data_IF_159507126995
#
_entry.id   IF_159507126995
#
_cell.length_a   1.000
_cell.length_b   1.000
_cell.length_c   1.000
_cell.angle_alpha   90.00
_cell.angle_beta   90.00
_cell.angle_gamma   90.00
#
_symmetry.space_group_name_H-M   'P 1'
#
loop_
_entity.id
_entity.type
_entity.pdbx_description
1 polymer ?
#
# COMPACT_ATOMS: atom_id res chain seq x y z
N UNK A 1 0.40 -20.18 -17.37
CA UNK A 1 -0.75 -20.37 -17.32
C UNK A 1 -0.26 -19.01 -18.99
N UNK A 2 -1.02 -18.80 -19.61
CA UNK A 2 -1.22 -17.76 -20.06
C UNK A 2 -1.22 -16.51 -19.39
N UNK A 3 -0.51 -15.46 -19.47
CA UNK A 3 -0.89 -14.11 -18.77
C UNK A 3 -1.08 -13.05 -20.29
N UNK A 4 -2.77 -12.68 -19.54
CA UNK A 4 -3.70 -11.29 -20.34
C UNK A 4 -2.26 -10.53 -20.46
N UNK A 5 -2.60 -9.92 -21.67
CA UNK A 5 -1.55 -8.42 -22.22
C UNK A 5 -2.30 -6.89 -21.53
N UNK A 6 -3.26 -7.24 -21.29
CA UNK A 6 -4.04 -6.06 -20.74
C UNK A 6 -5.41 -6.29 -18.88
N UNK A 7 -5.50 -5.60 -18.55
CA UNK A 7 -6.45 -5.72 -18.28
C UNK A 7 -7.94 -4.60 -18.36
N UNK A 8 -8.95 -4.62 -17.53
CA UNK A 8 -10.20 -3.69 -18.01
C UNK A 8 -9.50 -2.63 -16.42
N UNK A 9 -9.40 -1.78 -16.73
CA UNK A 9 -9.05 -0.35 -15.67
C UNK A 9 -9.39 0.79 -16.09
N UNK A 10 -9.40 2.18 -15.02
CA UNK A 10 -9.77 3.12 -15.43
C UNK A 10 -8.59 4.45 -15.99
N UNK A 11 -8.81 4.56 -17.35
CA UNK A 11 -7.40 5.12 -17.98
C UNK A 11 -7.55 6.88 -16.88
N UNK A 12 -6.38 7.51 -16.96
CA UNK A 12 -6.24 8.75 -16.25
C UNK A 12 -5.64 9.35 -17.17
N UNK A 13 -5.73 11.08 -16.79
CA UNK A 13 -5.23 12.28 -17.65
C UNK A 13 -4.24 12.30 -18.27
N UNK A 14 -3.03 11.43 -16.81
CA UNK A 14 -1.57 11.46 -16.80
C UNK A 14 -1.35 10.57 -17.70
N UNK A 15 -1.81 9.58 -18.08
CA UNK A 15 -1.32 8.11 -19.03
C UNK A 15 -1.43 7.04 -18.12
N UNK A 16 -1.77 7.17 -16.44
CA UNK A 16 -1.81 6.02 -15.76
C UNK A 16 -3.15 5.47 -15.60
N UNK A 17 -3.17 3.69 -15.04
CA UNK A 17 -4.46 3.66 -15.05
C UNK A 17 -4.86 2.84 -13.77
N UNK A 18 -6.15 3.12 -12.88
CA UNK A 18 -6.21 2.84 -11.68
C UNK A 18 -7.42 1.85 -12.03
N UNK A 19 -7.25 0.47 -11.13
CA UNK A 19 -8.02 -0.34 -10.79
C UNK A 19 -9.07 0.03 -10.31
N UNK A 20 -9.60 0.57 -9.67
CA UNK A 20 -10.57 1.42 -8.64
C UNK A 20 -10.94 3.09 -9.07
N UNK A 21 -12.10 3.53 -8.54
CA UNK A 21 -12.35 4.71 -9.34
C UNK A 21 -12.95 5.78 -8.32
N UNK A 22 -12.21 5.66 -6.95
CA UNK A 22 -12.84 6.47 -5.29
C UNK A 22 -12.46 8.28 -6.32
N UNK A 23 -14.14 8.52 -5.51
CA UNK A 23 -13.86 10.02 -5.13
C UNK A 23 -13.57 10.16 -3.91
N UNK A 24 -12.51 10.99 -3.30
CA UNK A 24 -12.34 10.73 -1.97
C UNK A 24 -12.37 12.42 -1.10
N UNK A 25 -12.28 12.43 0.18
CA UNK A 25 -12.25 13.66 1.00
C UNK A 25 -11.07 13.51 1.91
N UNK A 26 -10.14 14.11 1.71
CA UNK A 26 -9.17 14.18 1.89
C UNK A 26 -8.50 15.19 3.25
N UNK A 27 -8.91 14.80 4.40
CA UNK A 27 -8.56 16.08 5.29
C UNK A 27 -7.16 16.76 5.33
N UNK A 28 -6.83 17.84 5.43
CA UNK A 28 -5.24 17.92 5.67
C UNK A 28 -4.86 17.81 6.91
N UNK A 29 -5.57 18.05 7.83
CA UNK A 29 -5.16 17.84 9.33
C UNK A 29 -6.44 17.28 10.31
N UNK A 30 -6.17 16.84 11.29
CA UNK A 30 -6.77 16.04 12.47
C UNK A 30 -8.11 16.72 12.62
N UNK A 31 -8.25 17.98 12.85
CA UNK A 31 -8.95 19.11 12.98
C UNK A 31 -10.12 18.77 11.78
N UNK A 32 -9.87 18.67 10.86
CA UNK A 32 -10.76 18.61 9.50
C UNK A 32 -11.10 17.19 9.44
N UNK A 33 -11.34 16.26 9.93
CA UNK A 33 -11.65 15.13 9.94
C UNK A 33 -13.26 14.89 10.12
N UNK A 34 -13.36 15.59 11.12
CA UNK A 34 -14.82 15.50 11.33
C UNK A 34 -16.07 16.21 10.18
N UNK A 35 -15.37 17.52 9.38
CA UNK A 35 -16.14 17.72 8.45
C UNK A 35 -15.93 17.07 7.13
N UNK A 36 -14.72 15.94 7.38
CA UNK A 36 -14.95 14.85 5.77
C UNK A 36 -15.48 13.73 5.62
N UNK A 37 -15.90 13.64 7.21
CA UNK A 37 -17.13 12.25 7.26
C UNK A 37 -18.18 12.80 7.28
N UNK A 38 -18.85 13.93 7.77
CA UNK A 38 -19.78 14.41 7.56
C UNK A 38 -20.40 14.26 6.33
N UNK A 39 -19.23 15.31 5.28
CA UNK A 39 -19.82 14.98 3.75
C UNK A 39 -19.77 13.72 3.35
N UNK A 40 -18.43 12.96 3.44
CA UNK A 40 -18.57 10.94 3.28
C UNK A 40 -19.97 10.78 3.52
N UNK A 41 -20.61 11.09 4.94
CA UNK A 41 -21.97 10.99 5.44
C UNK A 41 -22.90 10.90 4.40
N UNK A 42 -22.75 12.44 4.40
CA UNK A 42 -24.30 12.85 3.24
C UNK A 42 -23.57 12.44 1.81
N UNK A 43 -22.68 12.33 1.03
CA UNK A 43 -22.52 11.81 -0.41
C UNK A 43 -22.33 10.65 -0.49
N UNK A 44 -22.63 9.29 -1.30
CA UNK A 44 -22.56 8.22 -1.43
C UNK A 44 -21.46 8.12 -2.43
N UNK A 45 -20.57 7.23 -2.72
CA UNK A 45 -19.76 7.29 -3.69
C UNK A 45 -18.73 7.94 -3.05
N UNK A 46 -18.34 8.70 -2.35
CA UNK A 46 -17.42 9.31 -1.50
C UNK A 46 -16.85 8.16 -0.50
N UNK A 47 -15.48 8.46 0.01
CA UNK A 47 -14.78 7.94 0.87
C UNK A 47 -13.88 8.90 1.58
N UNK A 48 -14.06 9.22 2.93
CA UNK A 48 -13.35 10.12 3.99
C UNK A 48 -12.46 9.34 4.13
N UNK A 49 -10.98 10.02 4.55
CA UNK A 49 -9.65 9.49 4.72
C UNK A 49 -8.99 10.56 6.18
N UNK A 50 -9.58 10.01 7.09
CA UNK A 50 -9.48 10.86 8.78
C UNK A 50 -7.92 10.35 9.10
N UNK A 51 -7.25 11.07 9.59
CA UNK A 51 -5.88 10.84 10.19
C UNK A 51 -5.64 11.82 11.81
N UNK A 52 -4.76 11.03 11.96
CA UNK A 52 -4.26 11.93 13.62
C UNK A 52 -3.31 12.88 13.58
N UNK A 53 -2.67 12.93 12.49
CA UNK A 53 -1.48 15.02 11.83
C UNK A 53 -2.47 15.75 11.33
N UNK A 54 -0.84 16.29 11.04
CA UNK A 54 -1.16 17.67 9.66
C UNK A 54 -0.89 18.83 10.93
N UNK A 55 -1.02 18.97 12.12
CA UNK A 55 -0.44 20.09 12.31
C UNK A 55 0.40 20.20 13.41
N UNK A 56 1.76 21.06 13.07
CA UNK A 56 2.60 21.44 14.21
C UNK A 56 3.89 20.53 13.41
N UNK A 57 4.05 19.77 12.22
CA UNK A 57 4.44 19.05 12.03
C UNK A 57 6.40 19.81 11.43
N UNK A 58 7.04 19.87 11.26
CA UNK A 58 7.90 20.34 10.77
C UNK A 58 9.63 19.55 10.24
N UNK A 59 10.13 19.98 9.29
CA UNK A 59 11.41 19.34 8.87
C UNK A 59 10.50 18.37 7.95
N UNK A 60 11.81 17.06 7.69
CA UNK A 60 11.19 15.68 6.79
C UNK A 60 9.93 15.44 7.70
N UNK A 61 9.51 15.24 8.29
CA UNK A 61 8.14 15.06 9.29
C UNK A 61 7.07 15.69 8.28
N UNK A 62 7.17 16.70 8.28
CA UNK A 62 6.46 17.98 7.34
C UNK A 62 6.35 17.51 6.19
N UNK A 63 7.60 17.31 5.37
CA UNK A 63 7.85 17.18 3.88
C UNK A 63 7.14 15.26 3.76
N UNK A 64 7.46 14.33 4.83
CA UNK A 64 6.53 12.88 4.51
C UNK A 64 4.99 13.47 4.92
N UNK A 65 4.46 14.06 5.50
CA UNK A 65 3.11 14.07 5.48
C UNK A 65 2.43 14.72 4.42
N UNK A 66 3.32 15.49 3.49
CA UNK A 66 2.61 16.42 2.70
C UNK A 66 2.92 15.10 1.16
N UNK A 67 4.05 14.71 1.17
CA UNK A 67 4.07 13.09 -0.13
C UNK A 67 3.04 12.67 0.53
N UNK A 68 2.39 12.11 1.54
CA UNK A 68 1.86 11.09 1.41
C UNK A 68 0.35 11.63 0.98
N UNK A 69 0.01 12.83 1.52
CA UNK A 69 -1.12 13.20 1.21
C UNK A 69 -1.41 13.34 -0.33
N UNK A 70 -0.17 14.28 -0.54
CA UNK A 70 -0.60 14.48 -2.26
C UNK A 70 -0.58 13.13 -2.76
N UNK A 71 0.58 12.07 -3.03
CA UNK A 71 0.41 10.95 -3.37
C UNK A 71 -0.43 10.29 -3.10
N UNK A 72 -1.68 10.16 -1.99
CA UNK A 72 -2.55 9.42 -1.92
C UNK A 72 -4.00 9.99 -3.34
N UNK A 73 -4.08 11.03 -3.56
CA UNK A 73 -4.93 12.03 -4.22
C UNK A 73 -4.01 11.79 -5.28
N UNK A 74 -2.56 11.15 -5.84
CA UNK A 74 -2.18 11.23 -7.09
C UNK A 74 -2.73 9.35 -7.65
N UNK A 75 -2.41 8.53 -6.92
CA UNK A 75 -3.04 7.70 -6.41
C UNK A 75 -3.91 7.47 -7.84
N UNK A 76 -3.86 6.61 -8.86
CA UNK A 76 -4.75 6.35 -9.87
C UNK A 76 -5.83 5.46 -9.69
N UNK A 77 -5.99 5.06 -8.39
CA UNK A 77 -7.54 4.36 -7.84
C UNK A 77 -8.40 5.70 -7.45
N UNK A 78 -7.53 6.71 -7.35
CA UNK A 78 -8.24 7.90 -7.03
C UNK A 78 -8.66 8.45 -8.37
N UNK A 79 -10.38 8.81 -8.55
CA UNK A 79 -10.89 9.67 -9.57
C UNK A 79 -10.63 11.17 -9.72
N UNK A 80 -11.13 11.85 -8.64
CA UNK A 80 -11.38 13.17 -8.01
C UNK A 80 -11.06 13.20 -6.84
N UNK A 81 -10.42 14.59 -5.92
CA UNK A 81 -10.22 14.80 -4.88
C UNK A 81 -10.67 15.76 -4.31
N UNK A 82 -11.45 15.82 -3.18
CA UNK A 82 -11.91 16.95 -2.41
C UNK A 82 -10.80 17.05 -1.05
N UNK A 83 -10.05 18.52 -0.96
CA UNK A 83 -9.02 18.65 0.06
C UNK A 83 -9.62 19.35 1.05
N UNK A 84 -10.02 19.34 2.47
CA UNK A 84 -10.58 20.05 3.26
C UNK A 84 -9.52 20.30 4.61
N UNK A 85 -8.98 21.44 4.63
CA UNK A 85 -8.02 21.89 5.87
C UNK A 85 -8.91 22.82 6.54
N UNK A 86 -8.13 23.08 7.89
CA UNK A 86 -8.57 23.89 8.30
C UNK A 86 -8.14 25.43 8.00
N UNK A 87 -7.04 25.83 7.13
CA UNK A 87 -6.47 26.92 6.38
C UNK A 87 -6.37 26.64 4.77
N UNK A 88 -6.41 28.02 4.37
CA UNK A 88 -6.30 27.47 2.87
C UNK A 88 -4.64 27.48 2.68
N UNK A 89 -3.53 27.89 2.69
CA UNK A 89 -2.00 27.78 2.51
C UNK A 89 -1.82 26.35 2.43
N UNK A 90 -2.26 25.09 3.17
CA UNK A 90 -2.00 23.82 3.52
C UNK A 90 -3.10 23.00 2.41
N UNK A 91 -4.04 23.35 2.55
CA UNK A 91 -4.88 23.10 1.85
C UNK A 91 -4.39 23.01 -0.04
N UNK A 92 -4.33 24.58 -0.26
CA UNK A 92 -3.72 24.78 -1.25
C UNK A 92 -2.68 23.96 -1.97
N UNK A 93 -1.60 23.83 -0.76
CA UNK A 93 -0.26 22.96 -1.56
C UNK A 93 -0.64 21.56 -2.14
N UNK A 94 -1.70 21.17 -1.59
CA UNK A 94 -1.83 19.61 -1.96
C UNK A 94 -2.94 19.59 -2.45
N UNK A 95 -3.74 20.64 -3.32
CA UNK A 95 -4.55 20.94 -4.34
C UNK A 95 -3.77 21.34 -5.65
N UNK A 96 -2.62 21.91 -5.38
CA UNK A 96 -2.05 22.39 -6.41
C UNK A 96 -1.21 20.77 -7.31
N UNK A 97 -0.57 20.23 -6.01
CA UNK A 97 0.43 19.48 -6.42
C UNK A 97 -0.75 18.35 -7.08
N UNK A 98 -1.58 17.81 -6.87
CA UNK A 98 -2.50 17.14 -7.77
C UNK A 98 -3.07 17.41 -8.46
N UNK A 99 -3.25 18.72 -8.89
CA UNK A 99 -3.92 19.40 -9.91
C UNK A 99 -2.90 18.90 -11.10
N UNK A 100 -1.79 18.90 -10.76
CA UNK A 100 -0.37 18.25 -12.11
C UNK A 100 -1.09 17.01 -12.93
N UNK A 101 -1.88 16.06 -12.01
CA UNK A 101 -1.82 15.03 -12.56
C UNK A 101 -3.53 14.93 -13.74
N UNK A 102 -4.05 16.16 -13.96
CA UNK A 102 -5.01 16.37 -14.75
C UNK A 102 -6.59 15.96 -14.17
N UNK A 103 -6.19 15.11 -13.01
CA UNK A 103 -7.48 15.01 -12.12
C UNK A 103 -8.45 16.58 -11.62
N UNK A 104 -9.32 16.24 -11.60
CA UNK A 104 -10.53 16.94 -10.63
C UNK A 104 -9.66 17.02 -9.13
N UNK A 105 -9.68 18.06 -8.77
CA UNK A 105 -9.44 18.41 -7.27
C UNK A 105 -9.88 19.90 -7.13
N UNK A 106 -10.46 19.83 -5.80
CA UNK A 106 -11.14 21.03 -4.81
C UNK A 106 -10.61 21.32 -3.82
N UNK A 107 -9.96 22.35 -3.43
CA UNK A 107 -9.70 22.70 -1.86
C UNK A 107 -10.96 23.12 -0.87
N UNK A 108 -11.27 23.40 0.14
CA UNK A 108 -11.85 24.03 1.68
C UNK A 108 -11.29 24.24 2.75
N UNK A 109 -11.83 25.35 3.13
CA UNK A 109 -11.10 25.59 4.61
C UNK A 109 -12.01 25.89 5.45
N UNK A 110 -12.50 25.54 6.44
CA UNK A 110 -12.81 25.58 7.56
C UNK A 110 -13.22 27.11 8.41
N UNK A 111 -11.95 27.65 8.85
CA UNK A 111 -11.70 28.83 9.40
C UNK A 111 -12.52 29.95 8.55
N UNK A 112 -12.80 30.55 9.36
CA UNK A 112 -13.55 31.87 8.66
C UNK A 112 -14.97 31.41 8.58
N UNK A 113 -15.52 30.07 8.30
CA UNK A 113 -16.51 29.74 7.42
C UNK A 113 -17.72 28.93 8.57
N UNK A 114 -16.59 27.80 9.08
CA UNK A 114 -17.38 27.06 10.30
C UNK A 114 -17.96 25.72 9.52
N UNK A 115 -18.07 24.69 10.11
CA UNK A 115 -18.21 23.30 9.56
C UNK A 115 -19.69 23.62 9.00
N UNK A 116 -20.80 23.63 9.42
CA UNK A 116 -21.92 23.94 8.60
C UNK A 116 -21.91 24.07 7.43
N UNK A 117 -21.34 25.60 7.44
CA UNK A 117 -21.80 26.23 6.12
C UNK A 117 -20.66 25.32 4.91
N UNK A 118 -19.44 24.89 5.60
CA UNK A 118 -18.36 24.19 5.03
C UNK A 118 -19.14 23.00 4.47
N UNK A 119 -19.69 22.32 5.05
CA UNK A 119 -19.88 20.68 4.77
C UNK A 119 -20.93 21.17 3.89
N UNK A 120 -22.04 21.98 3.56
CA UNK A 120 -22.92 22.25 2.30
C UNK A 120 -22.20 22.72 1.03
N UNK A 121 -21.31 23.14 1.30
CA UNK A 121 -20.47 23.68 0.00
C UNK A 121 -19.28 22.57 -0.76
N UNK A 122 -19.23 21.99 0.17
CA UNK A 122 -18.45 20.50 0.15
C UNK A 122 -19.14 19.30 -0.46
N UNK A 123 -20.16 19.32 0.43
CA UNK A 123 -21.55 18.17 -0.28
C UNK A 123 -21.58 18.41 -1.96
N UNK A 124 -21.86 19.63 -1.94
CA UNK A 124 -22.37 19.87 -3.01
C UNK A 124 -21.13 19.78 -4.20
N UNK A 125 -20.22 20.47 -4.15
CA UNK A 125 -18.75 19.34 -4.55
C UNK A 125 -18.85 18.12 -4.96
N UNK A 126 -18.87 17.84 -3.64
CA UNK A 126 -18.61 16.03 -3.97
C UNK A 126 -19.59 15.02 -4.84
N UNK A 127 -20.96 15.93 -4.15
CA UNK A 127 -22.08 15.15 -5.69
C UNK A 127 -21.54 15.31 -6.95
N UNK A 128 -21.44 16.23 -7.69
CA UNK A 128 -20.46 16.83 -9.10
C UNK A 128 -19.96 15.78 -9.45
N UNK A 129 -18.67 15.89 -8.63
CA UNK A 129 -17.64 14.73 -8.37
C UNK A 129 -18.15 13.17 -8.59
N UNK A 130 -18.74 12.67 -7.57
CA UNK A 130 -19.49 11.80 -7.53
C UNK A 130 -19.88 10.71 -8.76
N UNK A 131 -21.16 12.06 -9.47
CA UNK A 131 -22.09 12.19 -11.05
C UNK A 131 -20.24 11.67 -12.02
N UNK A 132 -19.89 12.64 -11.92
CA UNK A 132 -18.38 12.92 -12.94
C UNK A 132 -17.81 11.41 -13.47
N UNK A 133 -17.69 11.00 -12.09
CA UNK A 133 -16.96 9.61 -11.39
C UNK A 133 -17.53 8.45 -11.65
N UNK A 134 -18.67 8.50 -11.61
CA UNK A 134 -19.74 7.32 -11.99
C UNK A 134 -19.80 7.19 -13.57
N UNK A 135 -19.90 8.32 -14.38
CA UNK A 135 -19.90 7.90 -15.83
C UNK A 135 -18.13 7.18 -16.34
N UNK A 136 -17.47 7.23 -15.48
CA UNK A 136 -16.12 6.60 -16.18
C UNK A 136 -16.17 5.35 -16.24
N UNK A 137 -15.98 4.25 -17.44
CA UNK A 137 -16.06 3.27 -18.01
C UNK A 137 -14.61 2.66 -17.61
N UNK A 138 -14.43 1.34 -17.87
CA UNK A 138 -13.17 0.64 -17.81
C UNK A 138 -12.92 0.47 -19.37
N UNK A 139 -11.62 0.76 -19.28
CA UNK A 139 -10.83 0.08 -20.62
C UNK A 139 -10.08 -0.77 -20.48
N UNK A 140 -9.82 -1.43 -21.93
CA UNK A 140 -8.31 -1.83 -21.95
C UNK A 140 -6.73 -1.16 -21.95
N UNK A 141 -6.05 -1.47 -20.61
CA UNK A 141 -5.01 -1.03 -20.38
C UNK A 141 -3.70 -2.14 -20.09
N UNK A 142 -2.61 -1.71 -20.64
CA UNK A 142 -1.49 -2.50 -20.72
C UNK A 142 -1.25 -3.15 -19.53
N UNK A 143 -1.04 -4.58 -19.22
CA UNK A 143 -0.55 -5.32 -17.78
C UNK A 143 0.47 -3.81 -17.49
N UNK A 144 1.49 -3.28 -18.01
CA UNK A 144 2.57 -2.09 -17.20
C UNK A 144 2.08 -1.04 -16.37
N UNK A 145 0.82 -0.88 -16.39
CA UNK A 145 0.06 0.08 -15.42
C UNK A 145 -0.30 -0.62 -14.49
N UNK A 146 -0.54 -2.03 -14.05
CA UNK A 146 -0.54 -2.12 -12.87
C UNK A 146 0.70 -2.20 -12.30
N UNK A 147 0.59 -1.72 -11.22
CA UNK A 147 2.17 -1.24 -10.26
C UNK A 147 1.23 -2.00 -9.10
N UNK A 148 2.22 -3.02 -8.29
CA UNK A 148 1.68 -4.13 -7.71
C UNK A 148 2.81 -3.53 -6.30
N UNK A 149 2.09 -3.68 -5.15
CA UNK A 149 2.84 -3.54 -3.99
C UNK A 149 2.77 -4.88 -3.37
N UNK A 150 3.60 -5.38 -2.37
CA UNK A 150 3.53 -6.25 -1.61
C UNK A 150 4.54 -6.35 0.14
N UNK A 151 3.48 -6.24 0.61
CA UNK A 151 4.23 -6.39 2.54
C UNK A 151 3.30 -7.94 3.11
N UNK A 152 4.11 -8.79 3.92
CA UNK A 152 3.81 -9.62 4.92
C UNK A 152 3.05 -9.24 5.73
N UNK A 153 2.61 -9.70 6.82
CA UNK A 153 1.91 -9.49 8.34
C UNK A 153 1.28 -10.92 9.04
N UNK A 154 1.77 -11.26 10.12
CA UNK A 154 1.09 -11.99 11.36
C UNK A 154 2.00 -13.66 10.73
N UNK A 155 2.82 -13.29 10.16
CA UNK A 155 4.11 -14.61 9.42
C UNK A 155 4.11 -15.84 9.95
N UNK A 156 3.87 -16.84 9.63
CA UNK A 156 3.70 -17.94 11.02
C UNK A 156 5.01 -18.81 9.43
N UNK A 157 5.41 -20.21 10.22
CA UNK A 157 6.14 -20.86 9.24
C UNK A 157 5.41 -21.37 8.22
N UNK A 158 4.63 -21.28 7.33
CA UNK A 158 3.94 -21.63 6.66
C UNK A 158 4.32 -20.16 5.37
N UNK A 159 4.57 -19.08 5.81
CA UNK A 159 4.63 -18.08 5.17
C UNK A 159 6.13 -18.12 4.02
N UNK A 160 7.02 -18.32 5.23
CA UNK A 160 8.48 -18.37 4.14
C UNK A 160 8.47 -19.80 3.50
N UNK A 161 7.78 -20.81 3.54
CA UNK A 161 7.45 -22.22 2.93
C UNK A 161 6.47 -22.16 1.76
N UNK A 162 5.81 -21.56 1.57
CA UNK A 162 4.80 -21.19 0.65
C UNK A 162 4.17 -20.13 0.19
N UNK A 163 3.50 -19.10 1.13
CA UNK A 163 2.96 -17.90 1.00
C UNK A 163 3.49 -16.71 0.22
N UNK A 164 4.71 -16.64 0.91
CA UNK A 164 6.16 -15.38 0.30
C UNK A 164 6.66 -16.38 -0.98
N UNK A 165 7.23 -17.65 -1.20
CA UNK A 165 7.49 -18.00 -2.59
C UNK A 165 6.21 -17.83 -3.84
N UNK A 166 5.21 -17.85 -2.79
CA UNK A 166 4.37 -17.95 -4.35
C UNK A 166 3.68 -16.12 -4.61
N UNK A 167 4.36 -15.45 -3.87
CA UNK A 167 3.86 -14.17 -4.66
C UNK A 167 5.53 -13.36 -5.20
N UNK A 168 6.97 -14.02 -4.86
CA UNK A 168 7.98 -14.49 -5.21
C UNK A 168 7.45 -15.18 -6.98
N UNK A 169 7.00 -16.38 -7.25
CA UNK A 169 6.95 -16.31 -8.06
C UNK A 169 5.88 -15.48 -9.53
N UNK A 170 4.94 -14.67 -8.86
CA UNK A 170 4.17 -14.13 -9.65
C UNK A 170 4.97 -12.06 -9.61
N UNK A 171 5.90 -12.49 -9.09
CA UNK A 171 6.83 -11.47 -9.50
C UNK A 171 7.88 -11.80 -10.51
N UNK A 172 8.25 -13.10 -10.92
CA UNK A 172 8.83 -13.88 -11.84
C UNK A 172 8.43 -13.40 -12.91
N UNK A 173 7.06 -13.75 -12.96
CA UNK A 173 6.07 -13.67 -14.20
C UNK A 173 5.79 -12.54 -14.49
N UNK A 174 5.98 -11.37 -13.67
CA UNK A 174 5.55 -9.86 -14.05
C UNK A 174 6.14 -9.19 -14.09
N UNK A 175 7.26 -9.40 -14.05
CA UNK A 175 8.09 -8.72 -14.14
C UNK A 175 8.65 -8.20 -15.50
N UNK A 176 8.55 -9.03 -16.40
CA UNK A 176 8.94 -9.16 -17.42
C UNK A 176 8.33 -8.52 -18.67
N UNK A 177 7.06 -8.43 -17.94
CA UNK A 177 5.75 -7.70 -18.90
C UNK A 177 5.59 -6.45 -18.45
N UNK A 178 6.37 -5.59 -17.61
CA UNK A 178 6.91 -4.33 -17.30
C UNK A 178 6.17 -3.67 -16.24
N UNK A 179 5.84 -4.26 -15.45
CA UNK A 179 4.93 -3.78 -14.71
C UNK A 179 5.74 -3.48 -13.40
N UNK A 180 5.56 -2.41 -12.88
CA UNK A 180 5.95 -1.65 -11.44
C UNK A 180 5.47 -2.56 -9.98
N UNK A 181 6.59 -3.11 -9.58
CA UNK A 181 6.20 -3.81 -8.11
C UNK A 181 7.56 -3.09 -7.20
N UNK A 182 6.97 -3.66 -6.06
CA UNK A 182 7.03 -2.92 -4.79
C UNK A 182 7.33 -3.77 -3.78
N UNK A 183 8.62 -4.00 -2.59
CA UNK A 183 8.21 -4.32 -1.26
C UNK A 183 9.14 -3.76 -0.26
N UNK A 184 8.77 -3.59 1.14
CA UNK A 184 9.21 -3.21 1.92
C UNK A 184 9.65 -3.86 3.04
N UNK A 185 9.37 -3.01 4.76
CA UNK A 185 9.34 -3.88 5.82
C UNK A 185 10.86 -3.53 6.32
N UNK A 186 11.56 -2.70 6.53
CA UNK A 186 12.46 -2.17 6.41
C UNK A 186 13.34 -3.46 7.49
N UNK A 187 12.52 -3.32 9.08
CA UNK A 187 12.78 -4.15 9.92
C UNK A 187 13.27 -5.63 10.23
N UNK A 188 11.83 -6.31 9.31
CA UNK A 188 11.71 -7.46 8.88
C UNK A 188 12.86 -8.25 7.94
N UNK A 189 14.17 -7.24 7.02
CA UNK A 189 14.77 -7.74 6.71
C UNK A 189 16.10 -8.03 7.49
N UNK A 190 16.16 -7.70 8.75
CA UNK A 190 16.94 -7.98 10.36
C UNK A 190 17.52 -9.58 9.75
N UNK A 191 18.76 -9.96 9.67
CA UNK A 191 19.34 -11.43 9.15
C UNK A 191 19.16 -11.29 8.19
N UNK A 192 18.78 -10.74 6.93
CA UNK A 192 18.83 -11.43 5.63
C UNK A 192 19.15 -10.39 4.94
N UNK A 193 19.69 -8.82 5.52
CA UNK A 193 19.76 -7.70 5.44
C UNK A 193 21.26 -7.87 3.98
N UNK A 194 22.55 -8.34 4.41
CA UNK A 194 23.19 -8.40 3.08
C UNK A 194 23.00 -9.41 2.27
N UNK A 195 22.05 -10.41 2.60
CA UNK A 195 21.57 -11.16 1.17
C UNK A 195 20.62 -10.51 0.37
N UNK A 196 19.90 -9.63 0.86
CA UNK A 196 18.90 -8.57 0.08
C UNK A 196 19.50 -7.43 -0.43
N UNK A 197 20.52 -6.73 0.35
CA UNK A 197 21.56 -6.07 -0.36
C UNK A 197 22.14 -6.52 -1.88
N UNK A 198 22.71 -8.08 -1.80
CA UNK A 198 23.02 -8.39 -3.21
C UNK A 198 22.29 -8.60 -4.24
N UNK A 199 21.01 -8.25 -4.01
CA UNK A 199 19.77 -8.28 -4.94
C UNK A 199 19.40 -6.51 -5.79
N UNK A 200 20.24 -6.06 -5.11
CA UNK A 200 20.41 -4.75 -5.92
C UNK A 200 20.89 -4.95 -7.12
N UNK A 201 20.33 -3.93 -8.00
CA UNK A 201 20.59 -4.56 -9.66
C UNK A 201 22.07 -4.07 -10.06
N UNK A 202 22.00 -2.64 -9.45
CA UNK A 202 23.04 -1.32 -9.28
C UNK A 202 23.93 -1.46 -8.12
N UNK A 203 25.32 -0.98 -8.25
CA UNK A 203 26.17 -1.49 -6.74
C UNK A 203 25.99 0.11 -5.69
N UNK A 204 24.80 0.94 -7.01
CA UNK A 204 24.27 2.16 -5.95
C UNK A 204 23.00 1.73 -5.44
N UNK A 205 22.21 1.06 -6.07
CA UNK A 205 21.20 0.36 -5.64
C UNK A 205 21.46 -0.02 -4.31
N UNK A 206 22.61 -1.03 -4.18
CA UNK A 206 22.86 -1.85 -3.01
C UNK A 206 23.25 -1.39 -1.98
N UNK A 207 24.13 -0.24 -2.17
CA UNK A 207 24.75 0.64 -1.53
C UNK A 207 23.54 1.69 -0.84
N UNK A 208 22.60 2.17 -1.88
CA UNK A 208 21.34 2.58 -1.07
C UNK A 208 20.34 1.98 0.37
N UNK A 209 20.06 0.29 -0.57
CA UNK A 209 19.38 0.25 0.71
C UNK A 209 20.54 -0.27 1.93
N UNK A 210 21.40 -0.64 1.42
CA UNK A 210 22.27 -0.88 3.06
C UNK A 210 22.11 0.30 4.00
N UNK A 211 22.38 1.27 3.31
CA UNK A 211 22.22 2.53 4.05
C UNK A 211 20.99 3.29 4.54
N UNK A 212 19.97 2.71 4.08
CA UNK A 212 18.62 2.52 4.14
C UNK A 212 18.33 1.57 5.28
N UNK A 213 18.34 0.88 5.09
CA UNK A 213 18.84 -0.34 6.91
C UNK A 213 19.44 -0.05 7.82
N UNK A 214 20.41 0.37 7.58
CA UNK A 214 22.07 0.71 8.95
C UNK A 214 20.82 1.65 9.22
N UNK A 215 20.49 2.87 8.49
CA UNK A 215 19.64 4.42 9.37
C UNK A 215 18.35 3.60 10.44
N UNK A 216 17.67 2.92 9.34
CA UNK A 216 16.71 2.65 10.21
C UNK A 216 16.95 1.86 11.22
N UNK A 217 17.36 0.34 11.31
CA UNK A 217 18.08 0.16 12.65
C UNK A 217 18.97 0.92 13.83
N UNK A 218 19.80 2.14 13.14
CA UNK A 218 20.19 2.70 14.03
C UNK A 218 19.49 3.36 14.39
N UNK A 219 18.30 3.96 14.24
CA UNK A 219 17.16 4.84 14.75
C UNK A 219 16.92 4.09 15.60
N UNK A 220 16.27 2.32 15.48
CA UNK A 220 15.80 1.30 16.63
C UNK A 220 16.71 1.24 17.78
N UNK A 221 17.78 0.87 17.40
CA UNK A 221 19.05 0.90 18.76
C UNK A 221 19.04 2.14 19.42
N UNK A 222 19.25 3.01 18.91
CA UNK A 222 18.91 4.39 19.55
C UNK A 222 18.13 5.02 20.45
N UNK A 223 16.59 4.48 20.29
CA UNK A 223 15.19 4.66 21.00
C UNK A 223 15.18 3.52 21.96
N UNK A 224 15.64 2.60 21.62
CA UNK A 224 15.44 0.88 22.13
C UNK A 224 15.50 1.12 23.71
N UNK A 225 14.36 0.81 24.61
CA UNK A 225 14.50 -0.04 25.87
C UNK A 225 14.79 -1.33 26.11
N UNK A 226 15.18 -1.75 25.13
CA UNK A 226 14.77 -3.28 24.83
C UNK A 226 15.55 -3.58 23.37
N UNK A 227 16.21 -4.77 23.76
CA UNK A 227 17.00 -5.43 21.82
C UNK A 227 15.39 -5.63 20.79
N UNK A 228 15.89 -5.15 19.64
CA UNK A 228 15.06 -5.48 18.80
C UNK A 228 14.62 -6.98 18.64
N UNK A 229 15.64 -8.01 18.60
CA UNK A 229 15.27 -9.09 18.97
C UNK A 229 14.14 -9.90 19.55
N UNK A 230 13.79 -9.10 20.79
CA UNK A 230 12.37 -9.20 21.31
C UNK A 230 11.47 -8.43 21.09
N UNK A 231 11.18 -7.72 19.96
CA UNK A 231 10.16 -7.18 19.49
C UNK A 231 9.76 -7.77 17.93
N UNK A 232 10.59 -8.52 17.29
CA UNK A 232 10.94 -9.76 16.24
C UNK A 232 11.82 -10.76 16.29
N UNK A 233 11.07 -12.14 15.98
CA UNK A 233 9.59 -12.29 15.70
C UNK A 233 8.35 -11.44 16.83
N UNK A 234 7.86 -11.06 16.17
CA UNK A 234 6.84 -10.91 17.33
C UNK A 234 6.05 -12.16 18.07
N UNK A 235 5.44 -11.71 19.08
CA UNK A 235 4.93 -13.08 20.20
C UNK A 235 3.69 -14.02 19.28
N UNK A 236 2.77 -13.13 18.25
CA UNK A 236 2.09 -14.02 17.36
C UNK A 236 2.74 -14.51 16.22
N UNK A 237 4.56 -14.18 16.14
CA UNK A 237 5.24 -14.63 15.01
C UNK A 237 6.11 -16.39 15.81
N UNK A 238 6.16 -16.19 16.98
CA UNK A 238 6.78 -17.36 17.89
C UNK A 238 5.66 -18.14 18.27
N UNK A 239 4.26 -18.10 18.52
CA UNK A 239 3.18 -18.73 18.15
C UNK A 239 3.02 -19.39 17.14
N UNK A 240 2.89 -18.66 15.91
CA UNK A 240 3.16 -19.53 14.76
C UNK A 240 4.37 -20.25 13.94
N UNK A 241 5.22 -20.41 15.27
CA UNK A 241 6.45 -21.23 14.74
C UNK A 241 7.71 -21.04 14.31
N UNK A 242 7.78 -19.36 13.85
CA UNK A 242 8.71 -19.10 13.79
C UNK A 242 10.04 -18.96 14.72
N UNK A 243 11.29 -19.06 14.94
CA UNK A 243 11.78 -19.51 15.97
C UNK A 243 13.36 -18.56 15.95
N UNK A 244 13.81 -17.98 14.65
CA UNK A 244 14.72 -16.93 15.12
C UNK A 244 14.32 -15.29 14.17
N UNK A 245 14.94 -14.98 13.72
CA UNK A 245 14.79 -13.46 13.27
C UNK A 245 15.08 -13.45 12.14
N UNK A 246 16.59 -14.27 11.44
CA UNK A 246 16.77 -14.86 10.37
C UNK A 246 15.66 -15.38 9.92
N UNK A 247 15.17 -16.50 10.45
CA UNK A 247 14.31 -17.55 9.60
C UNK A 247 13.07 -16.85 9.17
N UNK A 248 12.90 -15.84 9.79
CA UNK A 248 11.62 -14.66 9.73
C UNK A 248 11.58 -13.98 8.53
N UNK A 249 13.78 -13.57 8.22
CA UNK A 249 13.98 -12.27 7.78
C UNK A 249 14.01 -13.42 6.05
N UNK A 250 14.79 -14.56 5.92
CA UNK A 250 14.65 -14.91 5.28
C UNK A 250 13.60 -15.69 4.11
N UNK A 251 12.27 -16.10 5.36
CA UNK A 251 11.02 -15.95 4.44
C UNK A 251 10.41 -14.52 4.08
N UNK A 252 10.39 -13.89 4.85
CA UNK A 252 9.91 -12.65 4.32
C UNK A 252 10.75 -12.03 3.03
N UNK A 253 11.95 -12.45 2.66
CA UNK A 253 12.89 -12.40 1.63
C UNK A 253 12.54 -13.07 0.39
N UNK A 254 11.43 -14.37 0.52
CA UNK A 254 11.04 -14.71 -0.66
C UNK A 254 9.94 -13.95 -1.35
N UNK A 255 8.90 -12.98 -0.84
CA UNK A 255 8.93 -12.59 -1.77
C UNK A 255 9.12 -11.92 -2.88
N UNK A 256 10.26 -11.36 -3.27
CA UNK A 256 10.78 -11.21 -4.11
C UNK A 256 10.68 -11.69 -5.48
N UNK A 257 10.74 -13.04 -5.15
CA UNK A 257 11.34 -14.49 -6.03
C UNK A 257 12.86 -14.27 -6.47
N UNK A 258 13.05 -14.36 -7.57
CA UNK A 258 14.16 -14.71 -8.38
C UNK A 258 14.85 -13.33 -8.80
N UNK A 259 13.71 -11.83 -8.45
CA UNK A 259 14.32 -10.29 -9.07
C UNK A 259 15.07 -10.00 -8.17
N UNK A 260 15.98 -8.60 -8.91
CA UNK A 260 16.40 -7.71 -8.20
C UNK A 260 15.68 -5.94 -8.29
N UNK A 261 15.82 -5.16 -7.39
CA UNK A 261 15.71 -4.36 -7.37
C UNK A 261 16.50 -3.18 -8.08
N UNK A 262 15.87 -2.46 -8.60
CA UNK A 262 16.53 -1.41 -9.47
C UNK A 262 16.85 0.07 -8.62
N UNK A 263 15.79 0.53 -7.72
CA UNK A 263 16.23 1.49 -6.73
C UNK A 263 15.28 1.34 -5.36
N UNK A 264 15.75 1.97 -4.15
CA UNK A 264 15.19 2.14 -2.96
C UNK A 264 14.53 3.02 -3.04
N UNK A 265 13.31 3.50 -2.58
CA UNK A 265 12.15 4.74 -2.38
C UNK A 265 12.25 4.86 -0.97
N UNK A 266 12.31 6.23 -0.77
CA UNK A 266 12.00 6.69 0.89
C UNK A 266 10.60 6.72 1.08
N UNK A 267 9.74 6.71 2.27
CA UNK A 267 8.58 6.59 2.47
C UNK A 267 7.79 7.47 1.42
N UNK A 268 6.75 6.87 0.82
CA UNK A 268 5.75 7.52 0.28
C UNK A 268 6.37 7.86 -1.00
N UNK A 269 7.75 7.61 -1.54
CA UNK A 269 8.15 8.34 -3.12
C UNK A 269 7.82 7.57 -4.31
N UNK A 270 7.28 7.79 -5.05
CA UNK A 270 6.72 7.45 -6.77
C UNK A 270 8.19 6.94 -7.38
N UNK A 271 7.84 5.76 -7.63
CA UNK A 271 9.02 5.37 -8.80
C UNK A 271 9.73 5.96 -9.88
N UNK A 272 10.63 6.58 -10.56
CA UNK A 272 10.63 7.45 -11.24
C UNK A 272 12.19 6.25 -12.05
N UNK A 273 12.30 5.35 -11.99
CA UNK A 273 13.52 4.67 -12.12
C UNK A 273 13.18 3.85 -14.07
N UNK A 274 12.08 3.69 -14.05
CA UNK A 274 10.93 3.05 -14.69
C UNK A 274 10.69 1.65 -14.47
N UNK A 275 10.27 0.98 -15.09
CA UNK A 275 9.51 -0.64 -14.63
C UNK A 275 10.44 -1.63 -13.88
N UNK A 276 9.89 -2.08 -13.16
CA UNK A 276 10.18 -3.41 -12.24
C UNK A 276 10.25 -3.65 -10.90
N UNK A 277 11.46 -4.32 -10.09
CA UNK A 277 10.81 -3.89 -8.87
C UNK A 277 11.58 -3.03 -7.93
N UNK A 278 11.21 -2.25 -6.82
CA UNK A 278 11.35 -1.30 -5.98
C UNK A 278 11.68 -1.72 -4.44
N UNK A 279 12.26 -1.60 -3.73
CA UNK A 279 12.32 -1.37 -2.38
C UNK A 279 12.08 -0.30 -1.54
N UNK A 280 10.78 -0.01 -0.98
CA UNK A 280 10.41 0.61 -0.35
C UNK A 280 10.71 0.97 1.12
N UNK A 281 11.47 2.15 1.69
CA UNK A 281 11.92 2.02 3.07
C UNK A 281 10.31 2.01 3.83
N UNK A 282 9.95 1.08 4.89
CA UNK A 282 8.57 1.43 5.14
C UNK A 282 8.93 0.19 6.82
N UNK A 283 8.42 1.11 8.02
CA UNK A 283 7.38 0.18 8.94
C UNK A 283 7.22 -0.92 8.80
N UNK A 284 7.31 -1.95 9.50
CA UNK A 284 6.48 -3.44 8.92
C UNK A 284 4.88 -3.50 9.55
N UNK A 285 5.23 -2.30 10.37
CA UNK A 285 3.50 -2.14 10.72
C UNK A 285 2.48 -2.04 9.48
N UNK A 286 1.43 -2.66 9.10
CA UNK A 286 0.69 -3.16 8.37
C UNK A 286 0.09 -1.89 7.45
N UNK A 287 -0.90 -1.30 8.58
CA UNK A 287 -1.29 -0.18 7.64
C UNK A 287 -0.70 1.17 7.57
N UNK A 288 0.84 1.27 8.11
CA UNK A 288 1.34 2.37 7.58
C UNK A 288 2.15 1.70 6.47
N UNK A 289 2.77 0.47 6.11
CA UNK A 289 3.60 0.02 4.65
C UNK A 289 1.93 0.41 3.58
N UNK A 290 1.42 -0.53 3.87
CA UNK A 290 -0.04 -0.64 2.77
C UNK A 290 -0.32 1.22 2.34
N UNK A 291 -0.32 2.53 3.38
CA UNK A 291 -0.44 3.68 3.36
C UNK A 291 0.46 4.50 2.05
N UNK A 292 1.66 4.20 2.95
CA UNK A 292 3.08 4.64 2.08
C UNK A 292 3.18 4.11 0.66
N UNK A 293 2.78 2.81 0.31
CA UNK A 293 3.16 2.42 -0.85
C UNK A 293 1.86 2.76 -2.22
N UNK A 294 0.27 2.68 -0.96
CA UNK A 294 -0.53 3.41 -2.07
C UNK A 294 -0.54 4.89 -2.71
N UNK A 295 0.30 5.95 -1.55
CA UNK A 295 0.98 7.13 -1.93
C UNK A 295 2.10 7.03 -2.73
N UNK A 296 2.81 6.07 -2.97
CA UNK A 296 3.97 5.81 -3.94
C UNK A 296 3.36 5.35 -5.44
N UNK A 297 1.67 5.53 -5.51
CA UNK A 297 1.26 5.16 -6.56
C UNK A 297 0.77 3.94 -6.59
N UNK A 298 1.11 3.03 -5.78
CA UNK A 298 0.56 1.34 -6.25
C UNK A 298 -0.96 1.26 -6.19
N UNK A 299 -0.92 0.31 -6.79
CA UNK A 299 -2.79 0.45 -7.19
C UNK A 299 -3.45 -1.10 -7.11
N UNK A 300 -2.37 -2.40 -6.64
CA UNK A 300 -2.61 -3.59 -6.09
C UNK A 300 -2.34 -3.84 -4.94
N UNK A 301 -1.94 -4.08 -3.69
CA UNK A 301 -1.20 -4.49 -2.95
C UNK A 301 -1.66 -6.18 -2.75
N UNK A 302 -0.34 -6.81 -2.36
CA UNK A 302 -0.54 -8.55 -2.55
C UNK A 302 0.10 -8.59 -0.90
N UNK A 303 -0.66 -9.22 -0.02
CA UNK A 303 -0.67 -9.23 1.68
C UNK A 303 -0.41 -10.62 1.90
N UNK A 304 0.50 -11.47 1.66
CA UNK A 304 0.89 -12.74 2.18
C UNK A 304 0.61 -13.06 4.10
N UNK A 305 -0.34 -13.92 4.46
CA UNK A 305 -0.46 -13.90 6.04
C UNK A 305 -0.58 -15.15 6.42
N UNK A 306 0.23 -15.67 7.37
CA UNK A 306 0.39 -17.04 8.32
C UNK A 306 -1.44 -16.83 9.31
N UNK A 307 -1.24 -15.95 9.95
CA UNK A 307 -2.23 -16.26 10.63
C UNK A 307 -3.58 -14.66 10.57
N UNK A 308 -4.16 -14.46 9.45
CA UNK A 308 -5.12 -13.81 8.94
C UNK A 308 -5.66 -12.56 9.22
N UNK A 309 -4.21 -12.20 9.26
CA UNK A 309 -4.23 -10.46 9.06
C UNK A 309 -5.36 -9.20 8.48
N UNK A 310 -6.31 -9.05 9.16
CA UNK A 310 -7.31 -8.54 8.35
C UNK A 310 -7.26 -7.15 8.18
N UNK A 311 -6.11 -6.67 7.55
CA UNK A 311 -5.80 -5.12 6.95
C UNK A 311 -6.62 -5.15 5.67
N UNK A 312 -6.80 -3.59 5.14
CA UNK A 312 -7.42 -3.26 4.13
C UNK A 312 -6.46 -2.09 3.68
N UNK A 313 -6.91 -1.23 2.80
CA UNK A 313 -6.77 -0.09 2.46
C UNK A 313 -7.91 0.71 1.74
N UNK A 314 -7.72 2.09 2.08
CA UNK A 314 -9.27 2.73 1.53
C UNK A 314 -9.50 3.16 0.04
N UNK A 315 -7.77 3.01 -0.30
CA UNK A 315 -7.60 3.33 -1.90
C UNK A 315 -7.19 2.28 -2.73
N UNK A 316 -6.24 1.27 -2.24
CA UNK A 316 -5.50 0.17 -2.98
C UNK A 316 -6.20 -0.96 -2.16
N UNK A 317 -6.64 -1.44 -3.52
CA UNK A 317 -7.36 -2.81 -3.02
C UNK A 317 -6.20 -4.13 -2.80
N UNK A 318 -6.49 -4.89 -1.40
CA UNK A 318 -5.85 -5.16 -0.59
C UNK A 318 -6.05 -7.32 -0.69
N UNK A 319 -5.27 -7.75 -1.99
CA UNK A 319 -5.33 -9.22 -2.01
C UNK A 319 -4.48 -10.33 -0.95
N UNK A 320 -5.03 -10.69 0.01
CA UNK A 320 -4.64 -11.35 0.95
C UNK A 320 -4.78 -13.21 0.67
N UNK A 321 -4.10 -13.72 0.93
CA UNK A 321 -3.27 -15.20 1.20
C UNK A 321 -2.83 -15.86 1.95
N UNK A 322 -2.95 -17.06 1.88
CA UNK A 322 -2.24 -17.60 3.18
C UNK A 322 -2.05 -19.38 2.83
N UNK A 323 -0.83 -20.17 2.85
CA UNK A 323 -0.75 -21.26 2.66
C UNK A 323 -0.57 -22.10 3.89
N UNK A 324 -1.09 -21.59 5.15
CA UNK A 324 -1.56 -22.14 6.69
C UNK A 324 -3.03 -22.87 6.51
N UNK A 325 -3.07 -23.79 6.65
CA UNK A 325 -4.95 -24.68 6.39
C UNK A 325 -5.54 -24.12 7.32
N UNK A 326 -4.87 -24.14 8.67
CA UNK A 326 -6.01 -23.50 9.93
C UNK A 326 -6.69 -21.99 9.35
N UNK A 327 -5.81 -21.15 8.76
CA UNK A 327 -6.23 -20.20 8.77
C UNK A 327 -7.33 -19.74 7.28
N UNK A 328 -6.99 -20.84 6.27
CA UNK A 328 -7.92 -21.29 5.47
C UNK A 328 -8.81 -21.44 5.60
N UNK A 329 -9.34 -22.15 6.88
CA UNK A 329 -10.65 -22.83 6.78
C UNK A 329 -10.72 -21.82 8.01
N UNK A 330 -10.29 -21.32 9.48
CA UNK A 330 -11.18 -20.41 10.23
C UNK A 330 -11.20 -18.83 9.99
N UNK A 331 -9.71 -18.29 8.74
CA UNK A 331 -10.06 -17.25 8.88
C UNK A 331 -10.57 -16.80 7.27
N UNK A 332 -11.44 -17.90 6.50
CA UNK A 332 -11.73 -17.85 4.72
C UNK A 332 -12.39 -16.67 4.43
N UNK A 333 -13.52 -15.92 4.99
CA UNK A 333 -13.38 -14.94 4.76
C UNK A 333 -12.43 -13.09 4.72
N UNK A 334 -11.58 -13.78 5.28
CA UNK A 334 -10.73 -12.64 5.16
C UNK A 334 -9.71 -13.11 3.65
N UNK A 335 -9.33 -14.46 3.31
CA UNK A 335 -8.82 -14.65 2.24
C UNK A 335 -9.09 -14.77 1.09
N UNK A 336 -8.51 -14.36 -0.07
CA UNK A 336 -8.86 -13.94 -1.20
C UNK A 336 -8.18 -15.72 -1.88
N UNK A 337 -6.92 -16.04 -1.97
CA UNK A 337 -5.68 -16.57 -2.34
C UNK A 337 -5.54 -17.74 -1.20
N UNK A 338 -6.26 -19.16 -1.50
CA UNK A 338 -5.54 -20.18 -0.52
C UNK A 338 -4.60 -21.06 -1.26
N UNK A 339 -3.51 -21.15 -0.70
CA UNK A 339 -2.34 -22.11 -1.78
C UNK A 339 -2.15 -22.87 -0.51
N UNK A 340 -2.78 -22.95 0.54
CA UNK A 340 -2.26 -24.35 1.71
C UNK A 340 -2.02 -25.96 1.14
N UNK A 341 -2.37 -26.10 -0.21
CA UNK A 341 -2.28 -26.86 -0.88
C UNK A 341 -0.22 -27.70 -1.73
N UNK A 342 0.27 -26.60 -1.60
CA UNK A 342 1.86 -26.31 -1.42
C UNK A 342 2.08 -27.67 -0.58
N UNK A 343 1.72 -27.19 0.92
CA UNK A 343 2.05 -27.94 2.06
C UNK A 343 1.95 -29.13 2.43
N UNK A 344 0.90 -29.84 1.63
CA UNK A 344 0.49 -31.40 1.29
C UNK A 344 0.95 -31.62 -0.20
N UNK A 345 2.00 -31.18 -0.97
CA UNK A 345 2.13 -31.59 -2.21
C UNK A 345 1.13 -31.34 -3.34
N UNK A 346 0.03 -30.97 -2.98
CA UNK A 346 -1.17 -31.39 -3.90
C UNK A 346 -0.90 -30.50 -5.13
N UNK A 347 -0.40 -29.19 -4.65
CA UNK A 347 0.21 -27.92 -5.48
C UNK A 347 1.19 -27.96 -5.40
N UNK A 348 1.49 -27.02 -6.63
CA UNK A 348 3.48 -26.46 -6.77
C UNK A 348 3.30 -25.04 -6.69
N UNK A 349 4.55 -24.15 -6.57
CA UNK A 349 4.99 -22.87 -6.10
C UNK A 349 4.13 -22.64 -7.86
N UNK A 350 4.55 -23.55 -9.10
CA UNK A 350 4.35 -22.72 -10.55
C UNK A 350 2.90 -22.54 -10.57
N UNK A 351 1.82 -23.22 -10.17
CA UNK A 351 0.36 -23.31 -10.00
C UNK A 351 -0.03 -22.90 -9.07
N UNK A 352 0.72 -21.94 -8.13
CA UNK A 352 0.18 -20.98 -6.81
C UNK A 352 0.29 -19.80 -7.23
N UNK A 353 1.45 -19.94 -8.05
CA UNK A 353 1.97 -18.29 -8.85
C UNK A 353 0.91 -17.75 -9.90
N UNK A 354 0.67 -18.92 -10.18
CA UNK A 354 -0.38 -18.64 -11.30
C UNK A 354 -1.97 -18.16 -10.93
N UNK A 355 -2.46 -19.24 -9.80
CA UNK A 355 -3.51 -18.63 -9.07
C UNK A 355 -3.55 -17.22 -8.42
N UNK A 356 -2.68 -16.79 -8.26
CA UNK A 356 -2.32 -15.37 -7.30
C UNK A 356 -2.47 -14.34 -8.57
N UNK A 357 -1.79 -15.29 -9.37
CA UNK A 357 -2.11 -13.72 -10.66
C UNK A 357 -3.47 -13.65 -11.26
N UNK A 358 -4.05 -15.22 -11.07
CA UNK A 358 -5.93 -14.88 -11.87
C UNK A 358 -6.48 -14.24 -10.84
N UNK A 359 -6.17 -14.51 -9.35
CA UNK A 359 -7.16 -13.46 -8.05
C UNK A 359 -6.90 -12.11 -8.60
N UNK A 360 -5.37 -11.76 -8.69
CA UNK A 360 -4.54 -10.37 -8.77
C UNK A 360 -5.42 -9.57 -10.53
N UNK A 361 -5.48 -10.70 -11.31
CA UNK A 361 -5.94 -9.89 -12.51
C UNK A 361 -7.77 -9.69 -12.33
N UNK A 362 -8.57 -10.90 -12.14
CA UNK A 362 -9.94 -10.43 -11.29
C UNK A 362 -10.08 -9.27 -10.35
N UNK A 363 -9.14 -8.62 -9.78
CA UNK A 363 -9.13 -7.93 -8.98
C UNK A 363 -9.08 -6.59 -9.94
N UNK A 364 -8.05 -6.14 -10.55
CA UNK A 364 -7.70 -5.69 -11.56
C UNK A 364 -8.82 -5.07 -12.29
N UNK A 365 -9.60 -6.11 -12.70
CA UNK A 365 -10.84 -6.08 -13.37
C UNK A 365 -11.93 -5.55 -12.72
N UNK A 366 -11.77 -5.44 -11.73
CA UNK A 366 -13.08 -4.73 -10.69
C UNK A 366 -13.46 -5.32 -9.71
N UNK A 367 -12.95 -6.90 -9.37
CA UNK A 367 -13.88 -7.35 -8.44
C UNK A 367 -13.02 -7.39 -7.17
N UNK A 368 -14.03 -6.61 -6.41
CA UNK A 368 -13.62 -6.66 -4.96
C UNK A 368 -12.52 -7.68 -3.96
N UNK A 369 -12.09 -7.02 -3.25
CA UNK A 369 -10.93 -8.36 -2.89
C UNK A 369 -12.06 -8.45 -1.37
N UNK A 370 -11.72 -9.32 -0.42
CA UNK A 370 -12.19 -9.88 0.96
C UNK A 370 -12.44 -8.62 1.66
N UNK A 371 -11.25 -7.96 2.07
CA UNK A 371 -11.11 -6.28 2.66
C UNK A 371 -11.65 -5.93 2.18
N UNK A 372 -12.50 -5.47 1.13
CA UNK A 372 -13.28 -4.53 0.01
C UNK A 372 -14.56 -4.78 0.61
N UNK A 373 -15.29 -5.82 0.36
CA UNK A 373 -16.29 -6.30 0.82
C UNK A 373 -16.57 -6.01 2.13
N UNK A 374 -15.37 -6.88 2.96
CA UNK A 374 -15.97 -6.70 4.34
C UNK A 374 -15.79 -4.54 5.49
N UNK A 375 -15.34 -4.03 4.11
CA UNK A 375 -14.97 -2.78 4.74
C UNK A 375 -13.61 -2.10 5.02
N UNK A 376 -12.78 -2.87 5.41
CA UNK A 376 -11.89 -2.83 5.75
C UNK A 376 -10.85 -1.69 5.07
N UNK A 377 -11.02 -0.37 6.14
CA UNK A 377 -10.08 1.35 5.41
C UNK A 377 -9.28 1.84 6.44
N UNK A 378 -8.28 0.70 6.59
CA UNK A 378 -6.97 1.32 7.39
C UNK A 378 -6.50 2.12 7.02
N UNK A 379 -5.93 3.68 7.59
CA UNK A 379 -5.02 4.54 6.48
C UNK A 379 -4.95 5.38 8.13
N UNK A 380 -2.69 4.96 7.78
CA UNK A 380 -2.18 5.39 8.92
C UNK A 380 -1.37 6.12 8.38
N UNK A 381 -0.83 7.60 8.98
CA UNK A 381 -0.06 7.94 8.51
C UNK A 381 1.40 8.12 9.31
N UNK A 382 2.57 7.57 8.85
CA UNK A 382 3.71 7.66 9.31
C UNK A 382 3.94 9.30 9.99
N UNK A 383 4.79 8.82 11.90
CA UNK A 383 5.62 10.20 11.88
C UNK A 383 6.66 9.89 12.50
N UNK A 384 7.83 10.92 12.35
CA UNK A 384 9.20 10.73 12.58
C UNK A 384 9.34 11.31 13.74
N UNK A 385 8.85 12.42 14.19
CA UNK A 385 9.67 13.29 15.35
C UNK A 385 8.40 14.09 16.00
N UNK A 386 8.36 14.31 17.43
CA UNK A 386 7.26 14.38 18.39
C UNK A 386 6.24 15.93 17.66
N UNK A 387 5.17 16.34 17.70
CA UNK A 387 4.88 17.48 17.31
C UNK A 387 5.46 18.54 17.84
N UNK A 388 5.69 19.99 17.75
CA UNK A 388 6.17 21.14 17.94
C UNK A 388 5.73 21.71 19.38
#
# INVERSE_FOLDING_TARGET
>A
MEIPKSFLGYKRENGRAGTRNHVIILPVDDISNACAEAVANNIKGTIALPHSYGRLQFGADLELHFRTMIGTGKNPNVAAVIVIGIEPKWTKRIVDAIAKTGKPVEGFSIEGVGDIDTIAKVSKKAQELSMWASEKQREECPMSDLWISVKCGESDTTSGLASNPTVGNLMDKLEPLGVHLCFGETSELTGAENVCAKRGKTPEAQKKFMKTWSDYNDFILKEATDDLSESQPTAGNIAGGLTTIEEKAFGNFQKIGSRQFIDVLEPAEEPTKGKGLYFMDTSSAAAECVTLQAAGGFNIHLFPTGQGNIIGNPIEPVIKLTANPLTAKTMSEHIDVDVSKILSRQMNLDRAGDELIKSTIRVANGRLTCAEALGHKEFVMTKLYRSA
#
